data_IF_464377809812
#
_entry.id   IF_464377809812
#
_cell.length_a   1.000
_cell.length_b   1.000
_cell.length_c   1.000
_cell.angle_alpha   90.00
_cell.angle_beta   90.00
_cell.angle_gamma   90.00
#
_symmetry.space_group_name_H-M   'P 1'
#
loop_
_entity.id
_entity.type
_entity.pdbx_description
1 polymer ?
#
# COMPACT_ATOMS: atom_id res chain seq x y z
N UNK A 1 -30.31 17.62 73.08
CA UNK A 1 -30.98 17.49 71.97
C UNK A 1 -30.14 17.61 70.51
N UNK A 2 -28.98 17.74 70.89
CA UNK A 2 -27.73 17.66 69.59
C UNK A 2 -27.08 15.88 69.37
N UNK A 3 -27.69 14.67 70.20
CA UNK A 3 -26.97 13.83 70.09
C UNK A 3 -28.31 13.15 69.38
N UNK A 4 -29.39 13.46 69.35
CA UNK A 4 -30.58 12.42 68.70
C UNK A 4 -30.74 13.00 67.67
N UNK A 5 -29.91 14.68 66.78
CA UNK A 5 -29.80 14.56 65.46
C UNK A 5 -28.67 13.96 64.85
N UNK A 6 -28.02 13.07 65.52
CA UNK A 6 -26.42 12.44 65.06
C UNK A 6 -26.49 11.36 64.15
N UNK A 7 -27.86 10.68 65.23
CA UNK A 7 -28.06 9.18 64.75
C UNK A 7 -28.64 8.87 63.74
N UNK A 8 -29.74 9.72 63.25
CA UNK A 8 -30.31 10.29 62.02
C UNK A 8 -30.19 10.42 60.89
N UNK A 9 -28.41 10.02 60.82
CA UNK A 9 -27.71 10.94 59.50
C UNK A 9 -27.26 9.34 58.83
N UNK A 10 -26.87 8.78 59.46
CA UNK A 10 -26.29 6.95 59.25
C UNK A 10 -27.09 6.12 58.92
N UNK A 11 -27.85 6.34 58.49
CA UNK A 11 -29.01 5.31 57.36
C UNK A 11 -29.29 5.63 56.21
N UNK A 12 -28.32 6.57 55.29
CA UNK A 12 -28.61 6.21 53.96
C UNK A 12 -28.68 4.85 53.75
N UNK A 13 -29.76 4.12 53.69
CA UNK A 13 -29.45 2.88 52.88
C UNK A 13 -29.62 3.19 51.21
N UNK A 14 -28.48 3.14 50.10
CA UNK A 14 -28.68 3.19 49.36
C UNK A 14 -29.43 2.72 48.38
N UNK A 15 -30.41 3.43 47.57
CA UNK A 15 -31.27 2.17 46.80
C UNK A 15 -30.57 1.71 45.83
N UNK A 16 -31.11 0.54 45.93
CA UNK A 16 -30.25 -0.14 44.87
C UNK A 16 -31.14 -0.16 43.33
N UNK A 17 -30.53 0.83 42.68
CA UNK A 17 -30.58 1.31 41.58
C UNK A 17 -30.62 0.16 40.84
N UNK A 18 -30.92 -0.21 40.05
CA UNK A 18 -30.67 -1.17 38.90
C UNK A 18 -30.17 -0.54 38.02
N UNK A 19 -28.71 -1.30 37.27
CA UNK A 19 -28.38 -0.62 35.86
C UNK A 19 -29.16 -1.62 35.04
N UNK A 20 -29.57 -0.15 33.94
CA UNK A 20 -29.84 -1.04 32.65
C UNK A 20 -28.71 -1.84 31.59
N UNK A 21 -29.54 -2.33 30.71
CA UNK A 21 -28.85 -3.72 30.28
C UNK A 21 -27.73 -2.66 29.34
N UNK A 22 -27.45 -1.21 28.83
CA UNK A 22 -26.20 -0.45 28.13
C UNK A 22 -25.48 0.09 29.57
N UNK A 23 -26.03 0.24 30.54
CA UNK A 23 -25.51 0.29 31.79
C UNK A 23 -23.84 -0.56 32.54
N UNK A 24 -24.99 -1.94 32.21
CA UNK A 24 -23.99 -2.77 32.66
C UNK A 24 -22.78 -2.93 31.71
N UNK A 25 -23.24 -3.19 30.33
CA UNK A 25 -22.53 -3.53 28.98
C UNK A 25 -21.03 -2.61 29.08
N UNK A 26 -21.54 -1.30 29.46
CA UNK A 26 -20.26 -0.63 29.63
C UNK A 26 -19.73 -0.71 30.95
N UNK A 27 -20.05 -0.70 32.27
CA UNK A 27 -19.44 -1.03 33.26
C UNK A 27 -18.57 -2.60 33.09
N UNK A 28 -18.96 -3.47 31.96
CA UNK A 28 -18.62 -4.83 32.28
C UNK A 28 -17.24 -4.51 30.75
N UNK A 29 -17.18 -3.35 29.83
CA UNK A 29 -16.19 -3.07 29.42
C UNK A 29 -15.20 -1.90 29.71
N UNK A 30 -15.43 -1.38 30.89
CA UNK A 30 -14.93 -0.85 31.60
C UNK A 30 -13.98 -1.78 32.99
N UNK A 31 -14.32 -3.00 32.87
CA UNK A 31 -13.55 -4.42 33.87
C UNK A 31 -13.94 -3.86 35.29
N UNK A 32 -15.04 -2.73 35.47
CA UNK A 32 -15.62 -2.21 36.74
C UNK A 32 -16.62 -3.59 37.69
N UNK A 33 -16.18 -3.46 38.65
CA UNK A 33 -17.25 -3.85 39.77
C UNK A 33 -18.54 -3.62 40.17
N UNK A 34 -19.25 -4.16 39.23
CA UNK A 34 -20.94 -3.69 39.25
C UNK A 34 -21.52 -3.36 40.86
N UNK A 35 -21.09 -4.48 41.51
CA UNK A 35 -22.07 -4.71 42.61
C UNK A 35 -21.52 -3.35 43.64
N UNK A 36 -20.17 -3.47 44.17
CA UNK A 36 -19.77 -1.51 44.19
C UNK A 36 -19.81 -0.86 44.06
N UNK A 37 -20.03 -0.77 43.00
CA UNK A 37 -20.57 0.46 41.52
C UNK A 37 -21.83 1.22 42.17
N UNK A 38 -22.99 -0.02 42.73
CA UNK A 38 -24.21 0.45 42.86
C UNK A 38 -24.34 1.65 44.32
N UNK A 39 -22.93 1.04 44.98
CA UNK A 39 -23.46 1.99 46.21
C UNK A 39 -22.47 3.25 46.02
N UNK A 40 -21.55 3.65 44.97
CA UNK A 40 -21.43 4.98 44.72
C UNK A 40 -22.38 5.71 44.06
N UNK A 41 -21.93 7.06 44.38
CA UNK A 41 -22.46 7.87 43.82
C UNK A 41 -22.83 8.05 42.16
N UNK A 42 -23.97 8.65 41.68
CA UNK A 42 -24.29 8.64 39.89
C UNK A 42 -23.16 9.15 39.20
N UNK A 43 -22.34 10.32 39.64
CA UNK A 43 -21.18 10.66 39.05
C UNK A 43 -20.06 9.56 38.34
N UNK A 44 -19.69 8.68 40.09
CA UNK A 44 -18.96 7.88 39.64
C UNK A 44 -19.02 6.67 38.52
N UNK A 45 -20.83 6.40 38.94
CA UNK A 45 -21.00 5.21 37.85
C UNK A 45 -20.73 5.74 36.56
N UNK A 46 -20.95 7.15 36.12
CA UNK A 46 -20.86 7.70 34.87
C UNK A 46 -19.63 7.88 34.49
N UNK A 47 -18.50 8.06 35.61
CA UNK A 47 -17.06 8.00 35.27
C UNK A 47 -16.67 6.37 34.59
N UNK A 48 -17.25 5.50 35.15
CA UNK A 48 -16.82 4.12 35.08
C UNK A 48 -17.43 3.61 33.87
N UNK A 49 -18.56 4.36 33.23
CA UNK A 49 -19.12 4.17 32.10
C UNK A 49 -18.55 4.37 30.79
N UNK A 50 -17.82 5.68 31.24
CA UNK A 50 -16.94 6.86 30.40
C UNK A 50 -15.86 5.47 30.01
N UNK A 51 -15.44 5.18 31.15
CA UNK A 51 -14.03 4.22 30.78
C UNK A 51 -14.15 3.28 29.72
N UNK A 52 -15.25 2.26 29.94
CA UNK A 52 -15.68 1.20 29.10
C UNK A 52 -16.08 1.64 27.57
N UNK A 53 -16.61 2.63 27.57
CA UNK A 53 -17.08 3.70 26.27
C UNK A 53 -15.17 4.13 25.60
N UNK A 54 -14.63 4.30 26.16
CA UNK A 54 -13.42 4.96 25.79
C UNK A 54 -12.27 3.33 25.02
N UNK A 55 -12.73 1.89 26.31
CA UNK A 55 -12.23 0.86 25.61
C UNK A 55 -12.45 0.59 24.29
N UNK A 56 -13.98 1.02 24.09
CA UNK A 56 -15.09 0.46 23.14
C UNK A 56 -14.29 1.26 21.44
N UNK A 57 -13.96 1.93 21.60
CA UNK A 57 -13.50 3.01 20.41
C UNK A 57 -12.33 2.54 19.52
N UNK A 58 -10.80 2.13 20.33
CA UNK A 58 -9.71 1.24 19.70
C UNK A 58 -10.45 0.21 19.29
N UNK A 59 -10.69 -0.69 19.94
CA UNK A 59 -11.73 -2.05 19.48
C UNK A 59 -12.56 -1.73 18.43
N UNK A 60 -13.57 -1.02 18.01
CA UNK A 60 -13.88 -0.82 17.05
C UNK A 60 -12.76 -0.13 15.77
N UNK A 61 -12.44 0.74 15.84
CA UNK A 61 -11.37 1.09 15.06
C UNK A 61 -10.38 -0.03 14.48
N UNK A 62 -10.01 -0.99 14.89
CA UNK A 62 -9.50 -2.08 15.31
C UNK A 62 -9.89 -3.01 14.45
N UNK A 63 -11.49 -3.49 14.50
CA UNK A 63 -12.09 -3.99 13.59
C UNK A 63 -12.13 -3.75 12.13
N UNK A 64 -12.24 -2.28 11.72
CA UNK A 64 -12.41 -1.61 10.55
C UNK A 64 -11.10 -1.89 9.99
N UNK A 65 -9.61 -1.14 10.70
CA UNK A 65 -8.59 -1.48 10.51
C UNK A 65 -8.45 -2.72 9.71
N UNK A 66 -8.44 -3.95 10.39
CA UNK A 66 -7.31 -4.95 10.24
C UNK A 66 -8.82 -5.95 9.20
N UNK A 67 -10.13 -5.68 9.26
CA UNK A 67 -10.55 -5.99 8.24
C UNK A 67 -10.35 -5.66 6.70
N UNK A 68 -10.23 -4.44 6.36
CA UNK A 68 -9.66 -3.90 5.27
C UNK A 68 -8.01 -4.31 4.94
N UNK A 69 -7.37 -4.37 5.66
CA UNK A 69 -5.76 -5.13 6.30
C UNK A 69 -5.70 -6.36 5.06
N UNK A 70 -7.11 -6.86 5.78
CA UNK A 70 -7.46 -8.40 5.36
C UNK A 70 -7.54 -8.48 3.57
N UNK A 71 -8.37 -7.54 3.81
CA UNK A 71 -8.92 -7.96 1.80
C UNK A 71 -8.30 -7.47 1.19
N UNK A 72 -7.06 -6.61 1.48
CA UNK A 72 -6.12 -6.66 0.82
C UNK A 72 -4.97 -7.41 0.26
N UNK A 73 -4.91 -8.26 0.87
CA UNK A 73 -3.87 -9.40 1.26
C UNK A 73 -5.21 -10.16 -0.27
N UNK A 74 -3.79 -10.67 -0.99
CA UNK A 74 -3.68 -11.51 -2.27
C UNK A 74 -4.52 -12.86 -1.68
N UNK A 75 -4.33 -13.81 -0.73
CA UNK A 75 -4.98 -15.05 -0.63
C UNK A 75 -6.46 -14.81 0.09
N UNK A 76 -6.81 -13.66 0.54
CA UNK A 76 -8.28 -13.00 1.20
C UNK A 76 -8.68 -12.53 0.07
N UNK A 77 -8.55 -11.36 -0.84
CA UNK A 77 -9.52 -11.21 -1.28
C UNK A 77 -11.08 -11.49 -1.88
N UNK A 78 -10.88 -12.59 -2.09
CA UNK A 78 -11.83 -12.80 -2.92
C UNK A 78 -13.02 -13.92 -1.63
N UNK A 79 -12.19 -13.54 -0.20
CA UNK A 79 -13.05 -14.03 0.60
C UNK A 79 -13.50 -12.95 1.76
N UNK A 80 -14.27 -12.25 1.58
CA UNK A 80 -14.63 -11.16 2.25
C UNK A 80 -15.00 -11.74 3.81
N UNK A 81 -15.82 -12.66 3.82
CA UNK A 81 -16.39 -13.43 5.01
C UNK A 81 -14.96 -13.99 6.34
N UNK A 82 -13.13 -13.96 5.52
CA UNK A 82 -12.39 -14.15 6.25
C UNK A 82 -11.83 -12.89 6.62
N UNK A 83 -11.82 -11.83 5.54
CA UNK A 83 -11.49 -10.56 6.74
C UNK A 83 -12.35 -10.05 7.41
N UNK A 84 -13.78 -10.03 7.83
CA UNK A 84 -14.49 -9.55 8.39
C UNK A 84 -14.18 -10.83 9.83
N UNK A 85 -14.43 -12.15 9.72
CA UNK A 85 -13.79 -12.80 10.61
C UNK A 85 -12.43 -12.13 11.43
N UNK A 86 -11.51 -12.24 10.23
CA UNK A 86 -10.01 -12.01 11.00
C UNK A 86 -10.14 -10.49 11.63
N UNK A 87 -10.75 -9.93 11.34
CA UNK A 87 -11.03 -8.33 11.46
C UNK A 87 -11.34 -8.63 12.90
N UNK A 88 -12.73 -9.38 13.23
CA UNK A 88 -13.29 -9.26 14.68
C UNK A 88 -12.48 -9.93 15.37
N UNK A 89 -11.57 -11.23 15.44
CA UNK A 89 -11.06 -11.80 15.98
C UNK A 89 -9.87 -10.45 16.96
N UNK A 90 -9.33 -9.47 15.77
CA UNK A 90 -8.72 -8.93 16.32
C UNK A 90 -8.94 -7.38 17.00
N UNK A 91 -10.22 -7.64 16.99
CA UNK A 91 -10.85 -6.15 17.97
C UNK A 91 -11.30 -6.95 19.32
N UNK A 92 -11.42 -8.36 18.94
CA UNK A 92 -11.81 -8.48 20.35
C UNK A 92 -10.39 -8.77 21.16
N UNK A 93 -8.80 -9.17 20.66
CA UNK A 93 -7.93 -8.72 21.13
C UNK A 93 -7.75 -7.69 21.83
N UNK A 94 -7.62 -6.39 20.90
CA UNK A 94 -7.69 -5.09 21.07
C UNK A 94 -8.30 -4.69 22.58
N UNK A 95 -9.77 -5.34 22.46
CA UNK A 95 -10.82 -5.20 24.10
C UNK A 95 -10.39 -5.25 25.10
N UNK A 96 -9.99 -6.63 24.74
CA UNK A 96 -9.44 -7.85 25.96
C UNK A 96 -8.01 -6.77 26.48
N UNK A 97 -7.01 -6.42 25.55
CA UNK A 97 -6.12 -5.97 26.24
C UNK A 97 -6.34 -4.57 26.86
N UNK A 98 -7.23 -3.69 25.99
CA UNK A 98 -7.52 -2.59 26.62
C UNK A 98 -8.39 -2.69 28.23
N UNK A 99 -9.04 -3.38 28.30
CA UNK A 99 -10.24 -4.00 29.04
C UNK A 99 -8.99 -4.69 30.34
N UNK A 100 -8.02 -5.01 29.77
CA UNK A 100 -7.33 -5.53 31.06
C UNK A 100 -6.66 -4.33 31.69
N UNK A 101 -6.25 -3.68 30.66
CA UNK A 101 -5.10 -2.59 31.52
C UNK A 101 -6.12 -1.59 32.34
N UNK A 102 -7.36 -1.23 31.62
CA UNK A 102 -8.53 -0.20 32.48
C UNK A 102 -8.44 -1.07 33.59
N UNK A 103 -9.09 -2.40 33.81
CA UNK A 103 -9.10 -2.62 34.77
C UNK A 103 -7.66 -2.75 35.87
N UNK A 104 -6.95 -3.33 35.99
CA UNK A 104 -5.88 -3.41 36.49
C UNK A 104 -5.10 -2.19 37.09
N UNK A 105 -5.51 -0.72 36.38
CA UNK A 105 -4.88 0.42 36.41
C UNK A 105 -5.99 0.94 37.68
N UNK A 106 -5.41 0.42 39.11
CA UNK A 106 -5.47 1.05 40.66
C UNK A 106 -4.94 2.15 41.04
N UNK A 107 -5.86 3.59 41.34
CA UNK A 107 -5.28 4.48 41.87
C UNK A 107 -4.82 4.48 43.18
N UNK A 108 -3.58 4.78 43.22
CA UNK A 108 -3.13 5.17 44.60
C UNK A 108 -2.29 6.30 45.33
N UNK A 109 -3.32 7.10 45.46
CA UNK A 109 -3.23 8.50 46.59
C UNK A 109 -2.82 9.80 45.67
N UNK A 110 -1.63 9.53 44.86
CA UNK A 110 -1.07 10.70 44.26
C UNK A 110 -0.41 10.28 43.29
N UNK A 111 -0.60 11.62 42.21
CA UNK A 111 -0.55 11.75 40.23
C UNK A 111 0.90 11.68 40.08
N UNK A 112 1.90 12.43 41.14
CA UNK A 112 3.11 12.72 40.78
C UNK A 112 4.33 11.44 40.86
N UNK A 113 3.80 10.35 42.01
CA UNK A 113 4.37 9.51 42.11
C UNK A 113 4.27 8.12 40.97
N UNK A 114 2.81 8.33 40.18
CA UNK A 114 2.36 7.43 39.12
C UNK A 114 3.03 7.65 38.10
N UNK A 115 3.39 8.90 37.88
CA UNK A 115 4.22 8.53 36.37
C UNK A 115 5.32 8.21 36.32
N UNK A 116 6.23 7.98 37.90
CA UNK A 116 7.19 7.15 38.40
C UNK A 116 7.42 5.93 37.69
N UNK A 117 6.19 5.58 38.00
CA UNK A 117 5.40 3.75 37.86
C UNK A 117 6.42 3.09 36.81
N UNK A 118 6.96 2.07 36.72
CA UNK A 118 7.58 1.31 34.98
C UNK A 118 6.21 1.13 34.27
N UNK A 119 5.03 0.60 34.88
CA UNK A 119 3.57 0.20 33.86
C UNK A 119 3.55 1.53 33.11
N UNK A 120 3.11 2.39 33.67
CA UNK A 120 3.25 3.96 33.12
C UNK A 120 3.62 3.83 31.23
N UNK A 121 5.21 3.85 31.73
CA UNK A 121 6.02 3.66 30.49
C UNK A 121 5.58 2.88 29.33
N UNK A 122 5.66 1.45 30.14
CA UNK A 122 5.29 0.49 29.25
C UNK A 122 4.08 0.43 28.37
N UNK A 123 2.77 0.86 29.64
CA UNK A 123 1.89 1.45 28.25
C UNK A 123 2.16 2.14 27.37
N UNK A 124 2.22 3.36 27.89
CA UNK A 124 3.04 3.99 26.79
C UNK A 124 3.31 3.99 25.61
N UNK A 125 4.48 3.16 25.87
CA UNK A 125 4.80 2.42 24.98
C UNK A 125 3.98 1.62 24.07
N UNK A 126 3.47 0.59 24.69
CA UNK A 126 2.53 -0.18 24.04
C UNK A 126 0.90 0.34 23.34
N UNK A 127 0.71 1.22 23.59
CA UNK A 127 -0.42 2.24 23.12
C UNK A 127 0.01 3.08 21.38
N UNK A 128 1.44 3.61 21.86
CA UNK A 128 2.22 3.97 20.50
C UNK A 128 2.40 2.78 19.02
N UNK A 129 3.04 2.11 20.05
CA UNK A 129 3.01 0.52 19.22
C UNK A 129 2.03 0.22 18.12
N UNK A 130 0.71 -0.17 18.98
CA UNK A 130 -0.77 -0.41 18.61
C UNK A 130 -1.36 0.60 17.98
N UNK A 131 -1.37 1.83 18.33
CA UNK A 131 -1.69 3.27 17.51
C UNK A 131 -1.29 2.89 16.02
N UNK A 132 0.22 2.93 16.02
CA UNK A 132 0.77 2.65 14.54
C UNK A 132 0.59 1.83 14.22
N UNK A 133 0.41 0.25 14.26
CA UNK A 133 0.09 -0.62 13.69
C UNK A 133 -1.46 -0.64 13.38
N UNK A 134 -2.15 -0.25 13.92
CA UNK A 134 -3.52 0.16 13.37
C UNK A 134 -4.04 1.74 12.44
N UNK A 135 -2.79 2.21 12.30
CA UNK A 135 -3.16 3.13 12.17
C UNK A 135 -2.73 3.13 10.33
N UNK A 136 -1.69 1.93 10.33
CA UNK A 136 -1.49 2.03 9.19
C UNK A 136 -2.51 1.42 7.64
N UNK A 137 -3.19 0.69 8.13
CA UNK A 137 -4.15 -0.36 6.78
C UNK A 137 -5.47 1.08 7.02
N UNK A 138 -5.68 1.99 7.95
CA UNK A 138 -6.81 3.15 7.85
C UNK A 138 -5.93 4.31 7.08
N UNK A 139 -4.55 4.74 7.59
CA UNK A 139 -4.03 5.40 6.42
C UNK A 139 -4.52 4.65 4.81
N UNK A 140 -3.78 3.34 4.79
CA UNK A 140 -4.01 3.04 3.36
C UNK A 140 -5.57 2.96 2.71
N UNK A 141 -6.03 2.52 3.66
CA UNK A 141 -7.95 3.13 3.54
C UNK A 141 -8.29 4.63 2.89
N UNK A 142 -7.83 4.95 3.39
CA UNK A 142 -8.08 6.97 3.59
C UNK A 142 -7.48 7.63 2.58
N UNK A 143 -7.03 7.13 1.87
CA UNK A 143 -5.84 6.97 0.87
C UNK A 143 -6.13 6.14 -0.74
N UNK A 144 -7.24 5.16 -0.55
CA UNK A 144 -7.29 4.12 -1.57
C UNK A 144 -7.40 4.79 -3.15
N UNK A 145 -8.44 5.64 -2.87
CA UNK A 145 -8.38 6.12 -4.61
C UNK A 145 -7.38 7.24 -5.09
N UNK A 146 -6.60 7.46 -4.08
CA UNK A 146 -5.51 8.41 -4.65
C UNK A 146 -4.34 7.45 -5.06
N UNK A 147 -3.82 5.95 -4.56
CA UNK A 147 -3.25 4.94 -4.91
C UNK A 147 -3.59 4.54 -5.77
N UNK A 148 -4.49 4.19 -6.09
CA UNK A 148 -5.51 3.23 -7.46
C UNK A 148 -5.14 4.58 -8.61
N UNK A 149 -4.89 5.52 -8.52
CA UNK A 149 -5.05 6.46 -9.42
C UNK A 149 -3.08 6.65 -9.99
N UNK A 150 -2.08 6.33 -8.84
CA UNK A 150 -1.21 6.51 -8.96
C UNK A 150 -0.53 5.06 -9.19
N UNK A 151 -1.72 3.96 -8.92
CA UNK A 151 -1.12 2.65 -9.97
C UNK A 151 -1.48 2.48 -11.40
N UNK A 152 -2.34 3.52 -11.54
CA UNK A 152 -2.75 3.42 -13.20
C UNK A 152 -1.62 4.20 -13.54
N UNK A 153 -1.32 5.94 -12.84
CA UNK A 153 -0.32 5.94 -13.64
C UNK A 153 1.15 5.86 -13.99
N UNK A 154 1.50 4.59 -13.05
CA UNK A 154 2.54 4.08 -12.90
C UNK A 154 2.65 2.68 -13.92
N UNK A 155 1.70 2.08 -14.12
CA UNK A 155 1.37 1.19 -15.25
C UNK A 155 0.95 2.06 -16.72
N UNK A 156 0.82 2.96 -16.92
CA UNK A 156 1.05 3.44 -17.61
C UNK A 156 2.51 4.03 -18.36
N UNK A 157 2.60 4.17 -17.22
CA UNK A 157 4.54 4.98 -17.40
C UNK A 157 5.20 3.76 -17.68
N UNK A 158 5.03 2.45 -17.07
CA UNK A 158 5.84 1.65 -17.57
C UNK A 158 5.40 1.00 -19.12
N UNK A 159 4.47 0.96 -19.44
CA UNK A 159 3.68 0.73 -20.86
C UNK A 159 4.37 1.42 -21.85
N UNK A 160 4.67 2.55 -21.38
CA UNK A 160 5.15 3.46 -22.31
C UNK A 160 6.67 3.66 -22.41
N UNK A 161 7.52 3.39 -21.53
CA UNK A 161 8.45 2.80 -21.53
C UNK A 161 8.81 1.55 -22.17
N UNK A 162 8.14 0.60 -21.99
CA UNK A 162 8.45 -1.04 -22.73
C UNK A 162 7.94 -0.69 -24.50
N UNK A 163 6.78 0.17 -24.38
CA UNK A 163 6.42 0.77 -26.21
C UNK A 163 7.76 1.25 -26.85
N UNK A 164 8.30 2.53 -25.74
CA UNK A 164 9.18 3.18 -26.86
C UNK A 164 10.73 2.40 -26.73
N UNK A 165 11.12 1.40 -25.55
CA UNK A 165 11.95 -0.07 -25.92
C UNK A 165 12.07 -0.58 -26.88
N UNK A 166 10.59 -1.39 -27.52
CA UNK A 166 10.36 -1.69 -28.94
C UNK A 166 10.46 -0.93 -30.02
N UNK A 167 9.66 0.18 -30.18
CA UNK A 167 9.78 0.71 -31.07
C UNK A 167 10.66 1.62 -31.69
N UNK A 168 11.66 1.68 -30.55
CA UNK A 168 13.24 2.17 -31.02
C UNK A 168 13.98 1.10 -31.68
N UNK A 169 13.51 -0.07 -31.45
CA UNK A 169 14.51 -1.52 -32.44
C UNK A 169 13.57 -1.69 -33.54
N UNK A 170 12.37 -1.58 -33.52
CA UNK A 170 11.86 -1.25 -34.99
C UNK A 170 11.53 -0.42 -35.61
N UNK A 171 12.43 0.90 -35.41
CA UNK A 171 13.10 1.96 -35.76
C UNK A 171 14.34 1.57 -36.58
N UNK A 172 15.18 1.05 -35.34
CA UNK A 172 16.64 0.31 -36.19
C UNK A 172 16.18 -0.63 -37.44
N UNK A 173 15.57 -1.41 -37.69
CA UNK A 173 15.23 -2.24 -38.21
C UNK A 173 14.70 -2.01 -39.58
N UNK A 174 13.62 -0.55 -39.32
CA UNK A 174 12.80 -0.16 -40.49
C UNK A 174 14.22 1.17 -41.23
N UNK A 175 14.99 1.27 -40.52
CA UNK A 175 16.24 2.38 -41.06
C UNK A 175 17.08 1.65 -41.96
N UNK A 176 17.81 0.09 -41.43
CA UNK A 176 18.69 -0.75 -42.09
C UNK A 176 17.66 -0.85 -43.51
N UNK A 177 16.41 -1.81 -43.61
CA UNK A 177 15.60 -1.50 -44.46
C UNK A 177 15.64 -0.80 -45.83
N UNK A 178 15.19 0.60 -45.25
CA UNK A 178 15.75 1.89 -46.13
C UNK A 178 16.67 2.30 -46.61
N UNK A 179 17.99 1.59 -45.78
CA UNK A 179 19.12 2.03 -46.44
C UNK A 179 19.24 0.93 -47.55
N UNK A 180 19.02 -0.15 -47.25
CA UNK A 180 19.53 -1.38 -48.59
C UNK A 180 18.69 -0.74 -49.54
N UNK A 181 17.25 -0.47 -49.50
CA UNK A 181 16.39 0.17 -50.69
C UNK A 181 17.16 1.32 -51.03
N UNK A 182 17.53 1.96 -50.28
CA UNK A 182 18.49 3.48 -51.15
C UNK A 182 19.28 2.74 -51.70
N UNK A 183 20.32 2.10 -51.39
CA UNK A 183 21.86 1.36 -52.22
C UNK A 183 21.19 0.59 -53.31
N UNK A 184 20.20 0.17 -53.16
CA UNK A 184 19.36 -0.90 -54.55
C UNK A 184 18.86 0.19 -55.72
N UNK A 185 18.30 1.32 -55.14
CA UNK A 185 18.15 2.17 -56.28
C UNK A 185 18.58 2.93 -56.93
N UNK A 186 20.49 3.21 -55.67
CA UNK A 186 21.24 3.91 -56.54
C UNK A 186 22.36 2.87 -57.48
N UNK A 187 22.16 1.67 -57.26
CA UNK A 187 23.05 0.80 -58.17
C UNK A 187 22.34 0.62 -59.21
N UNK A 188 20.94 0.67 -59.37
CA UNK A 188 19.84 0.63 -60.47
C UNK A 188 19.99 1.83 -61.61
N UNK A 189 19.84 2.44 -60.64
CA UNK A 189 20.35 4.20 -61.59
C UNK A 189 21.41 4.09 -62.31
N UNK A 190 22.53 3.70 -61.61
CA UNK A 190 24.17 3.78 -62.67
C UNK A 190 23.70 2.62 -63.98
N UNK A 191 23.30 1.36 -63.24
CA UNK A 191 23.31 0.44 -64.20
C UNK A 191 22.47 0.77 -65.48
N UNK A 192 21.11 1.91 -65.61
CA UNK A 192 20.22 2.80 -66.26
C UNK A 192 21.15 3.57 -67.12
N UNK A 193 21.77 4.38 -66.37
CA UNK A 193 22.88 5.10 -67.08
C UNK A 193 23.76 4.64 -67.87
N UNK A 194 24.29 3.66 -67.45
CA UNK A 194 25.39 2.87 -68.76
C UNK A 194 24.93 1.79 -69.83
N UNK A 195 23.44 1.58 -69.49
CA UNK A 195 22.47 0.76 -70.25
C UNK A 195 22.09 1.91 -71.49
N UNK A 196 21.93 2.96 -70.81
CA UNK A 196 21.68 4.41 -72.07
C UNK A 196 22.81 4.63 -72.84
N UNK A 197 24.52 4.54 -72.29
CA UNK A 197 25.55 4.83 -73.16
C UNK A 197 25.30 3.68 -74.32
N UNK A 198 25.61 2.72 -73.46
CA UNK A 198 25.91 1.42 -74.67
C UNK A 198 24.63 1.59 -75.88
N UNK A 199 23.40 1.65 -75.18
CA UNK A 199 22.21 1.75 -76.89
C UNK A 199 22.71 3.35 -77.75
N UNK A 200 22.96 4.22 -77.23
CA UNK A 200 23.46 5.31 -77.70
C UNK A 200 24.40 4.91 -78.78
N UNK A 201 25.99 4.93 -78.49
CA UNK A 201 26.46 3.84 -79.55
C UNK A 201 26.27 2.88 -79.90
N UNK A 202 25.62 2.17 -80.15
CA UNK A 202 25.12 0.47 -80.73
C UNK A 202 24.64 1.73 -81.91
N UNK A 203 23.73 2.59 -81.77
CA UNK A 203 22.89 3.34 -82.44
C UNK A 203 23.09 4.28 -83.49
N UNK A 204 24.57 4.27 -83.20
CA UNK A 204 25.29 5.22 -84.17
C UNK A 204 25.38 7.04 -83.83
N UNK A 205 25.19 7.25 -82.44
CA UNK A 205 24.63 8.43 -82.11
C UNK A 205 25.81 9.33 -81.91
N UNK A 206 26.05 10.41 -82.17
CA UNK A 206 27.57 11.39 -81.98
C UNK A 206 27.34 11.67 -80.65
N UNK A 207 28.22 11.27 -79.71
CA UNK A 207 28.07 11.68 -78.20
C UNK A 207 29.42 12.60 -78.23
N UNK A 208 29.59 13.39 -77.42
CA UNK A 208 30.56 14.28 -77.05
C UNK A 208 30.71 14.97 -75.44
N UNK A 209 32.00 14.57 -75.65
CA UNK A 209 32.48 14.86 -73.97
C UNK A 209 32.51 16.49 -73.44
N UNK A 210 32.26 16.70 -72.23
CA UNK A 210 32.71 17.55 -71.35
C UNK A 210 33.67 19.10 -72.34
N UNK A 211 34.66 18.36 -73.03
CA UNK A 211 35.65 18.79 -73.70
C UNK A 211 35.24 19.49 -75.14
N UNK A 212 34.15 18.93 -75.83
CA UNK A 212 33.50 19.13 -76.97
C UNK A 212 34.18 17.59 -77.72
N UNK A 213 34.87 16.98 -77.28
CA UNK A 213 35.51 16.14 -78.39
C UNK A 213 34.82 14.79 -78.80
N UNK A 214 34.92 14.38 -79.83
CA UNK A 214 33.41 13.15 -80.12
C UNK A 214 34.33 11.54 -79.27
N UNK A 215 33.46 10.82 -78.29
CA UNK A 215 33.01 9.86 -77.68
C UNK A 215 32.78 8.68 -78.57
N UNK A 216 31.97 9.49 -79.18
CA UNK A 216 31.60 7.62 -80.28
C UNK A 216 31.85 8.46 -81.68
N UNK A 217 31.95 7.31 -82.80
CA UNK A 217 32.48 7.20 -84.02
C UNK A 217 31.35 8.20 -84.79
N UNK A 218 30.02 7.80 -84.91
CA UNK A 218 28.67 7.94 -85.28
C UNK A 218 28.13 7.09 -86.30
N UNK A 219 29.20 5.73 -86.18
CA UNK A 219 28.87 4.38 -87.05
C UNK A 219 27.55 3.26 -86.12
N UNK A 220 26.88 3.21 -86.68
CA UNK A 220 26.43 2.03 -86.03
C UNK A 220 27.09 0.49 -85.90
N UNK A 221 26.84 0.03 -85.20
CA UNK A 221 27.16 -1.78 -84.69
C UNK A 221 28.04 -1.73 -83.64
N UNK A 222 28.80 -2.93 -83.72
CA UNK A 222 29.37 -3.14 -82.29
C UNK A 222 30.76 -3.16 -82.39
N UNK A 223 31.05 -2.13 -82.11
CA UNK A 223 33.00 -1.79 -82.66
C UNK A 223 33.51 -2.08 -80.90
N UNK A 224 35.05 -2.25 -80.88
CA UNK A 224 35.78 -2.57 -79.87
C UNK A 224 35.65 -2.00 -78.52
N UNK A 225 35.08 -0.58 -78.63
CA UNK A 225 34.72 0.51 -77.16
C UNK A 225 33.28 0.19 -76.92
N UNK A 226 32.12 -0.65 -77.73
CA UNK A 226 30.63 -0.60 -76.94
C UNK A 226 31.17 -2.18 -76.70
N UNK A 227 32.07 -3.37 -77.52
CA UNK A 227 32.41 -4.50 -76.52
C UNK A 227 32.63 -3.91 -74.79
N UNK A 228 33.69 -3.34 -74.85
CA UNK A 228 34.08 -2.79 -73.22
C UNK A 228 32.64 -2.64 -72.88
N UNK A 229 32.41 -1.82 -72.93
CA UNK A 229 31.16 -1.01 -72.56
C UNK A 229 29.70 -2.24 -71.91
N UNK A 230 29.40 -2.82 -73.04
CA UNK A 230 28.42 -4.15 -72.96
C UNK A 230 29.12 -4.92 -71.69
N UNK A 231 30.78 -5.32 -71.69
CA UNK A 231 30.90 -6.48 -70.81
C UNK A 231 30.93 -5.50 -69.53
N UNK A 232 31.07 -3.83 -69.18
CA UNK A 232 30.76 -3.28 -67.86
C UNK A 232 29.50 -3.40 -67.82
N UNK A 233 28.68 -3.00 -68.41
CA UNK A 233 27.26 -3.32 -68.06
C UNK A 233 26.85 -4.58 -67.57
N UNK A 234 27.18 -6.14 -68.31
CA UNK A 234 26.98 -6.99 -67.94
C UNK A 234 27.40 -7.12 -66.67
N UNK A 235 28.68 -6.43 -65.75
CA UNK A 235 29.27 -6.44 -64.56
C UNK A 235 28.45 -6.08 -63.82
N UNK A 236 27.83 -4.84 -64.14
CA UNK A 236 27.02 -4.18 -63.27
C UNK A 236 25.33 -4.46 -63.24
N UNK A 237 25.06 -5.47 -64.15
CA UNK A 237 23.89 -6.26 -64.05
C UNK A 237 24.01 -8.06 -63.16
N UNK A 238 24.75 -8.52 -63.43
CA UNK A 238 25.24 -9.42 -62.06
C UNK A 238 25.43 -8.83 -60.97
N UNK A 239 26.51 -7.69 -60.69
CA UNK A 239 25.89 -7.11 -59.27
C UNK A 239 25.16 -6.80 -58.82
N UNK A 240 24.14 -6.61 -59.53
CA UNK A 240 22.82 -6.06 -59.23
C UNK A 240 22.01 -6.95 -59.04
N UNK A 241 22.19 -7.81 -59.61
CA UNK A 241 21.09 -9.69 -58.67
C UNK A 241 22.10 -10.56 -57.91
N UNK A 242 23.37 -10.22 -57.76
CA UNK A 242 23.88 -10.58 -56.79
C UNK A 242 23.58 -9.28 -55.71
N UNK A 243 23.13 -8.49 -55.26
CA UNK A 243 22.66 -6.82 -54.57
C UNK A 243 21.20 -7.76 -54.38
N UNK A 244 20.82 -8.05 -55.40
CA UNK A 244 18.99 -7.99 -54.56
C UNK A 244 18.88 -9.56 -54.07
N UNK A 245 19.73 -10.64 -54.62
CA UNK A 245 19.61 -11.74 -53.45
C UNK A 245 20.38 -11.61 -52.76
N UNK A 246 21.18 -11.23 -52.22
CA UNK A 246 21.44 -10.96 -50.43
C UNK A 246 20.66 -10.46 -49.73
N UNK A 247 20.44 -9.05 -50.47
CA UNK A 247 19.33 -7.99 -49.94
C UNK A 247 17.91 -8.58 -49.90
N UNK A 248 17.00 -9.26 -50.40
CA UNK A 248 16.22 -10.71 -50.31
C UNK A 248 16.33 -11.03 -49.50
N UNK A 249 17.25 -12.39 -48.64
CA UNK A 249 17.38 -12.96 -47.98
C UNK A 249 17.67 -11.88 -46.38
N UNK A 250 18.46 -10.98 -46.47
CA UNK A 250 18.67 -10.33 -45.52
C UNK A 250 17.37 -9.28 -45.17
N UNK A 251 16.48 -9.32 -45.85
CA UNK A 251 14.75 -8.29 -45.60
C UNK A 251 13.70 -9.15 -45.05
N UNK A 252 13.99 -10.11 -45.48
CA UNK A 252 13.54 -11.44 -44.69
C UNK A 252 13.88 -11.84 -43.46
N UNK A 253 14.94 -12.12 -42.80
CA UNK A 253 15.60 -12.52 -42.15
C UNK A 253 14.71 -10.85 -40.92
N UNK A 254 15.30 -10.27 -41.61
CA UNK A 254 14.64 -8.28 -40.85
C UNK A 254 13.14 -8.19 -40.37
N UNK A 255 12.33 -8.85 -41.68
CA UNK A 255 10.67 -8.76 -41.36
C UNK A 255 10.23 -9.82 -40.03
N UNK A 256 11.29 -11.11 -40.13
CA UNK A 256 11.13 -12.31 -38.80
C UNK A 256 11.49 -11.89 -38.04
N UNK A 257 12.64 -10.71 -37.80
CA UNK A 257 12.82 -10.19 -36.36
C UNK A 257 11.73 -9.40 -36.10
N UNK A 258 11.48 -8.25 -36.98
CA UNK A 258 10.70 -7.65 -36.87
C UNK A 258 9.24 -7.61 -35.89
N UNK A 259 8.82 -8.73 -36.90
CA UNK A 259 7.37 -9.52 -36.04
C UNK A 259 7.42 -10.21 -35.24
N UNK A 260 8.54 -10.63 -34.75
CA UNK A 260 9.42 -11.04 -33.26
C UNK A 260 9.03 -10.67 -32.27
N UNK A 261 9.28 -8.95 -32.55
CA UNK A 261 9.89 -7.41 -31.76
C UNK A 261 8.40 -7.05 -31.42
N UNK A 262 7.05 -7.21 -32.43
CA UNK A 262 5.83 -7.08 -32.01
C UNK A 262 5.59 -7.52 -31.06
N UNK A 263 5.52 -9.16 -31.35
CA UNK A 263 4.77 -9.99 -30.53
C UNK A 263 5.53 -10.51 -29.44
N UNK A 264 6.46 -9.60 -29.31
CA UNK A 264 7.11 -9.71 -27.77
C UNK A 264 6.97 -7.91 -26.93
N UNK A 265 6.71 -6.81 -27.60
CA UNK A 265 6.42 -5.47 -27.08
C UNK A 265 4.44 -5.61 -26.89
N UNK A 266 3.87 -6.82 -27.59
CA UNK A 266 2.68 -7.03 -27.03
C UNK A 266 2.50 -8.07 -25.77
N UNK A 267 3.32 -9.21 -25.93
CA UNK A 267 3.52 -9.77 -24.95
C UNK A 267 3.74 -9.75 -23.78
N UNK A 268 4.86 -8.72 -23.48
CA UNK A 268 5.48 -7.39 -22.23
C UNK A 268 4.36 -6.43 -21.96
N UNK A 269 3.89 -5.96 -22.79
CA UNK A 269 2.28 -5.03 -22.64
C UNK A 269 1.63 -5.69 -22.11
N UNK A 270 1.02 -7.02 -22.17
CA UNK A 270 -0.26 -7.73 -21.65
C UNK A 270 0.53 -8.34 -20.43
N UNK A 271 1.78 -8.41 -20.42
CA UNK A 271 2.08 -9.68 -18.93
C UNK A 271 2.36 -7.89 -17.81
N UNK A 272 2.49 -6.79 -18.12
CA UNK A 272 2.45 -6.10 -16.80
C UNK A 272 1.40 -5.55 -16.93
N UNK A 273 0.40 -6.08 -15.81
CA UNK A 273 -1.44 -6.25 -15.61
C UNK A 273 -0.81 -5.50 -14.13
N UNK A 274 -1.98 -4.64 -13.80
CA UNK A 274 -2.14 -3.77 -12.93
C UNK A 274 -2.16 -4.74 -11.10
N UNK A 275 -1.09 -5.40 -11.03
CA UNK A 275 -1.29 -6.17 -9.61
C UNK A 275 -1.54 -5.34 -8.57
N UNK A 276 -2.69 -5.77 -7.70
CA UNK A 276 -3.46 -5.47 -6.85
C UNK A 276 -2.96 -5.63 -5.25
N UNK A 277 -1.71 -6.18 -5.87
CA UNK A 277 -0.86 -6.37 -4.18
C UNK A 277 -0.18 -5.54 -3.26
N UNK A 278 0.18 -5.68 -2.66
CA UNK A 278 -0.17 -4.89 -0.90
C UNK A 278 1.17 -3.94 -1.26
N UNK A 279 2.22 -4.38 -1.37
CA UNK A 279 3.27 -3.84 -1.88
C UNK A 279 3.52 -2.86 -2.89
N UNK A 280 2.93 -2.74 -4.06
CA UNK A 280 2.74 -1.86 -4.89
C UNK A 280 1.47 -1.26 -4.43
N UNK A 281 1.07 -1.38 -3.51
CA UNK A 281 -0.40 0.10 -2.99
C UNK A 281 0.90 0.71 -1.99
N UNK A 282 2.27 0.06 -1.45
CA UNK A 282 2.76 0.65 -0.34
C UNK A 282 3.22 1.40 -1.27
N UNK A 283 4.44 0.98 -2.37
CA UNK A 283 5.34 2.09 -2.93
C UNK A 283 4.10 2.73 -3.76
N UNK A 284 3.52 2.59 -4.45
CA UNK A 284 2.50 3.89 -4.73
C UNK A 284 1.98 5.18 -3.48
N UNK A 285 1.51 4.32 -2.29
CA UNK A 285 1.43 5.26 -1.60
C UNK A 285 2.96 5.98 -1.07
N UNK A 286 4.10 5.78 -0.67
CA UNK A 286 5.19 6.44 -0.78
C UNK A 286 5.45 7.45 -2.15
N UNK A 287 5.47 7.35 -3.47
CA UNK A 287 5.43 7.96 -4.12
C UNK A 287 4.45 9.42 -4.27
N UNK A 288 3.16 8.99 -3.59
CA UNK A 288 2.16 10.24 -3.50
C UNK A 288 2.53 10.72 -1.99
N UNK A 289 3.63 10.48 -1.09
CA UNK A 289 4.11 11.07 0.24
C UNK A 289 5.41 12.01 -0.06
N UNK A 290 5.97 11.31 -1.54
CA UNK A 290 6.84 12.27 -2.39
C UNK A 290 6.72 13.54 -2.93
N UNK A 291 5.53 13.25 -4.22
CA UNK A 291 4.99 14.31 -5.05
C UNK A 291 4.20 15.42 -4.09
N UNK A 292 3.65 14.73 -3.29
CA UNK A 292 2.59 16.04 -2.18
C UNK A 292 2.72 15.49 -0.77
N UNK A 293 3.34 16.80 -0.07
CA UNK A 293 3.77 16.94 1.13
C UNK A 293 2.69 16.84 2.27
N UNK A 294 1.77 17.16 1.64
CA UNK A 294 0.13 16.90 2.39
C UNK A 294 -0.39 15.88 2.82
N UNK A 295 0.15 14.44 1.97
CA UNK A 295 0.00 13.41 1.88
C UNK A 295 0.57 12.67 3.41
N UNK A 296 1.87 13.23 3.50
CA UNK A 296 3.11 13.08 4.49
C UNK A 296 2.24 13.54 5.90
N UNK A 297 2.09 14.87 5.56
CA UNK A 297 1.27 15.76 7.05
C UNK A 297 -0.22 14.80 7.36
N UNK A 298 -0.79 14.49 6.28
CA UNK A 298 -1.55 13.60 6.67
C UNK A 298 -1.93 12.53 7.36
N UNK A 299 -0.85 11.83 6.73
CA UNK A 299 -0.41 10.27 7.41
C UNK A 299 -0.22 10.42 9.00
N UNK A 300 0.53 11.31 9.36
CA UNK A 300 1.35 11.51 10.27
C UNK A 300 -0.06 12.29 11.57
N UNK A 301 -0.96 12.85 10.87
CA UNK A 301 -1.63 13.47 11.53
C UNK A 301 -2.80 12.28 11.94
N UNK A 302 -2.93 11.11 11.59
CA UNK A 302 -3.79 9.87 11.60
C UNK A 302 -3.23 9.22 12.48
N UNK A 303 -1.59 8.93 12.17
CA UNK A 303 -0.74 7.83 13.34
C UNK A 303 -1.16 8.80 14.89
N UNK A 304 -0.59 10.26 15.02
CA UNK A 304 -0.72 10.84 16.08
C UNK A 304 -2.52 10.80 16.69
N UNK A 305 -3.31 10.83 16.00
CA UNK A 305 -5.13 10.84 16.06
C UNK A 305 -5.69 9.07 16.91
N UNK A 306 -4.53 8.45 16.00
CA UNK A 306 -5.23 6.91 16.49
C UNK A 306 -4.34 6.61 17.98
N UNK A 307 -2.93 7.03 18.04
CA UNK A 307 -2.31 6.84 19.15
C UNK A 307 -3.09 7.52 20.39
N UNK A 308 -3.59 8.79 20.04
CA UNK A 308 -4.36 9.51 21.04
C UNK A 308 -5.56 8.74 21.43
N UNK A 309 -6.03 8.64 20.65
CA UNK A 309 -7.46 7.71 20.65
C UNK A 309 -7.12 6.39 21.79
N UNK A 310 -5.69 5.39 21.07
CA UNK A 310 -5.66 4.53 22.29
C UNK A 310 -5.38 4.81 23.36
N UNK A 311 -4.41 6.19 24.03
CA UNK A 311 -4.34 6.69 25.18
C UNK A 311 -5.28 7.09 25.97
N UNK A 312 -6.20 7.30 25.43
CA UNK A 312 -7.54 8.03 25.59
C UNK A 312 -8.22 7.12 27.23
N UNK A 313 -8.33 5.79 27.64
CA UNK A 313 -8.43 5.32 28.37
C UNK A 313 -7.89 5.18 29.54
N UNK A 314 -6.28 5.56 29.09
CA UNK A 314 -5.25 5.56 30.30
C UNK A 314 -5.18 7.15 30.90
N UNK A 315 -5.36 8.36 29.86
CA UNK A 315 -4.94 9.55 30.51
C UNK A 315 -6.40 9.75 30.96
N UNK A 316 -7.62 9.40 31.23
CA UNK A 316 -8.97 9.91 31.85
C UNK A 316 -8.66 9.17 32.68
N UNK A 317 -8.38 7.88 32.98
CA UNK A 317 -8.03 7.06 34.28
C UNK A 317 -6.83 7.63 34.80
N UNK A 318 -5.99 8.14 34.71
CA UNK A 318 -4.68 8.48 35.60
C UNK A 318 -5.38 10.03 36.29
N UNK A 319 -6.15 11.03 35.44
CA UNK A 319 -6.47 12.81 35.65
C UNK A 319 -7.56 12.17 36.34
N UNK A 320 -8.61 10.99 36.13
CA UNK A 320 -9.55 10.91 36.42
C UNK A 320 -9.87 11.46 38.16
N UNK A 321 -10.75 11.77 39.13
CA UNK A 321 -10.92 12.30 40.50
C UNK A 321 -10.88 10.86 41.31
N UNK A 322 -10.43 11.21 42.63
CA UNK A 322 -10.63 9.98 43.29
C UNK A 322 -11.48 9.79 44.30
N UNK A 323 -12.46 8.46 43.69
CA UNK A 323 -14.13 8.07 44.05
C UNK A 323 -14.07 7.11 45.46
N UNK A 324 -15.12 7.27 45.41
CA UNK A 324 -15.33 6.10 46.96
C UNK A 324 -15.31 5.22 46.41
N UNK A 325 -15.62 4.50 45.02
CA UNK A 325 -14.74 3.38 44.30
C UNK A 325 -13.43 2.83 44.87
N UNK A 326 -12.46 3.88 44.44
CA UNK A 326 -10.97 3.86 44.25
C UNK A 326 -10.76 3.73 46.09
N UNK A 327 -11.68 4.57 47.00
CA UNK A 327 -11.35 4.37 48.51
C UNK A 327 -11.73 2.77 48.85
N UNK A 328 -12.73 2.23 48.50
CA UNK A 328 -13.16 0.86 49.29
C UNK A 328 -12.21 0.06 48.87
N UNK A 329 -12.02 0.13 47.75
CA UNK A 329 -10.94 -0.60 47.14
C UNK A 329 -9.38 -0.71 47.42
N UNK A 330 -9.10 0.67 48.36
CA UNK A 330 -8.03 1.01 48.71
C UNK A 330 -8.03 0.05 50.20
N UNK A 331 -8.85 0.79 51.00
CA UNK A 331 -9.59 0.24 52.06
C UNK A 331 -8.93 -1.44 52.56
N UNK A 332 -10.11 -2.03 51.69
CA UNK A 332 -10.11 -3.23 51.09
C UNK A 332 -8.47 -4.32 50.92
N UNK A 333 -7.56 -3.14 49.94
CA UNK A 333 -6.39 -3.93 50.23
C UNK A 333 -5.46 -3.69 51.42
N UNK A 334 -5.61 -2.54 51.93
CA UNK A 334 -4.94 -2.27 52.97
C UNK A 334 -5.57 -2.95 54.40
N UNK A 335 -6.46 -3.13 54.53
CA UNK A 335 -6.62 -4.33 55.62
C UNK A 335 -6.88 -5.63 55.31
N UNK A 336 -6.11 -6.02 54.32
CA UNK A 336 -5.91 -7.59 53.82
C UNK A 336 -4.32 -7.15 53.97
N UNK A 337 -3.65 -6.30 53.90
CA UNK A 337 -2.08 -5.96 54.22
C UNK A 337 -2.04 -6.23 55.58
N UNK A 338 -3.03 -6.11 56.47
CA UNK A 338 -2.54 -5.88 57.91
C UNK A 338 -2.81 -7.13 58.66
N UNK A 339 -3.81 -8.41 57.92
CA UNK A 339 -3.91 -9.47 58.70
C UNK A 339 -2.13 -10.21 58.42
N UNK A 340 -2.56 -10.88 59.61
CA UNK A 340 -1.47 -12.24 59.63
C UNK A 340 -1.79 -13.34 58.87
N UNK A 341 -1.03 -14.11 57.98
CA UNK A 341 -1.44 -15.33 56.61
C UNK A 341 -2.46 -16.02 57.82
N UNK A 342 -2.46 -16.41 58.66
CA UNK A 342 -3.67 -17.63 59.13
C UNK A 342 -4.67 -16.47 59.35
N UNK A 343 -4.96 -15.19 59.75
CA UNK A 343 -6.26 -14.32 59.89
C UNK A 343 -6.35 -13.99 58.54
N UNK A 344 -6.01 -14.10 57.41
CA UNK A 344 -6.02 -13.84 55.83
C UNK A 344 -6.98 -15.01 55.33
N UNK A 345 -6.42 -16.17 55.97
CA UNK A 345 -7.19 -17.94 55.37
C UNK A 345 -8.71 -17.50 55.82
N UNK A 346 -8.90 -17.16 57.33
CA UNK A 346 -9.57 -17.28 58.30
C UNK A 346 -10.73 -16.52 57.68
N UNK A 347 -10.23 -15.35 57.42
CA UNK A 347 -11.14 -14.11 56.79
C UNK A 347 -11.80 -14.59 55.50
N UNK A 348 -10.95 -15.16 54.47
CA UNK A 348 -11.45 -15.67 53.18
C UNK A 348 -12.48 -16.93 53.23
N UNK A 349 -11.96 -17.77 54.25
CA UNK A 349 -12.91 -18.65 54.40
C UNK A 349 -14.18 -18.65 55.01
N UNK A 350 -14.43 -17.51 55.88
CA UNK A 350 -16.09 -16.54 56.17
C UNK A 350 -16.34 -16.24 55.27
N UNK A 351 -15.66 -15.49 54.14
CA UNK A 351 -16.22 -14.75 53.28
C UNK A 351 -16.98 -16.16 52.24
N UNK A 352 -16.47 -17.15 52.02
CA UNK A 352 -16.45 -17.94 50.75
C UNK A 352 -17.64 -18.93 51.48
N UNK A 353 -17.45 -19.06 52.71
CA UNK A 353 -18.63 -19.56 53.65
C UNK A 353 -20.40 -18.96 53.13
N UNK A 354 -20.23 -17.26 53.23
CA UNK A 354 -21.47 -16.57 53.23
C UNK A 354 -21.66 -16.70 51.72
N UNK A 355 -20.66 -16.56 50.65
CA UNK A 355 -21.13 -16.71 49.25
C UNK A 355 -21.53 -18.40 48.68
N UNK A 356 -20.89 -19.14 49.62
CA UNK A 356 -21.79 -20.69 49.69
C UNK A 356 -23.03 -20.85 49.69
N UNK A 357 -23.95 -19.93 50.77
CA UNK A 357 -25.17 -20.17 50.95
C UNK A 357 -26.21 -19.06 50.47
N UNK A 358 -25.44 -18.84 48.90
CA UNK A 358 -26.21 -18.27 47.67
C UNK A 358 -26.33 -19.07 46.44
#
# INVERSE_FOLDING_TARGET
>A
MYQASLEKSTTMHPTREKFNIFERFFLFCAGSDTDLLRYCRRSEQIKHMGFGSLVLVPAILALVSMSYALSTLEGIQDKLWLALLGGFVWSLIIFAFDRFIVSTHRRKTSDIAELKRPAFYLRFSFALILGIVISHPLVMLYFNGSVADQMEANLKQEQAYIAQHYDNMINEIEGRVFMMDSLYLEKQAERNRQADIVAKEIDGEVMRNRKGELETTGLKGKGPSAENKIAQLNRLENELQALRMEQLAEKKSLKEEKESLTTSKDSSMAAFSLSTDYLHQERALEQLKEGNPVVRATQWLIIILFVLVDLLPFIFKTFSTYGLYDKVLGDEEESLQGLDLQERTAFWQQKLGQLGEY
#
